data_IF_310342143439
#
_entry.id   IF_310342143439
#
_cell.length_a   1.000
_cell.length_b   1.000
_cell.length_c   1.000
_cell.angle_alpha   90.00
_cell.angle_beta   90.00
_cell.angle_gamma   90.00
#
_symmetry.space_group_name_H-M   'P 1'
#
loop_
_entity.id
_entity.type
_entity.pdbx_description
1 polymer ?
#
# COMPACT_ATOMS: atom_id res chain seq x y z
N UNK A 1 14.48 -9.22 34.32
CA UNK A 1 14.71 -7.96 33.84
C UNK A 1 15.40 -8.08 32.50
N UNK A 2 14.99 -7.58 31.11
CA UNK A 2 14.19 -6.62 31.00
C UNK A 2 13.30 -6.97 29.95
N UNK A 3 12.24 -6.31 29.81
CA UNK A 3 11.21 -6.27 29.04
C UNK A 3 11.13 -5.45 27.51
N UNK A 4 10.98 -6.49 26.24
CA UNK A 4 11.78 -5.47 25.17
C UNK A 4 9.84 -4.49 25.10
N UNK A 5 10.10 -3.26 24.94
CA UNK A 5 9.23 -2.52 24.76
C UNK A 5 8.96 -2.56 23.14
N UNK A 6 8.20 -3.03 22.46
CA UNK A 6 7.60 -2.81 21.10
C UNK A 6 7.17 -1.64 20.90
N UNK A 7 8.01 -1.05 20.20
CA UNK A 7 7.22 0.81 19.66
C UNK A 7 6.74 0.24 18.39
N UNK A 8 5.45 0.24 18.72
CA UNK A 8 4.29 0.46 17.04
C UNK A 8 4.93 2.45 16.90
N UNK A 9 4.65 2.35 15.98
CA UNK A 9 5.08 3.83 15.24
C UNK A 9 3.31 4.13 14.87
N UNK A 10 3.19 4.61 15.81
CA UNK A 10 1.21 4.79 15.43
C UNK A 10 1.34 6.72 14.57
N UNK A 11 1.56 6.58 13.19
CA UNK A 11 1.76 7.57 12.61
C UNK A 11 0.00 7.63 12.42
N UNK A 12 -0.42 8.62 13.92
CA UNK A 12 -1.76 9.12 14.42
C UNK A 12 -2.39 10.16 13.24
N UNK A 13 -2.68 9.98 11.62
CA UNK A 13 -3.00 11.75 11.19
C UNK A 13 -4.10 12.32 11.74
N UNK A 14 -4.14 13.01 12.86
CA UNK A 14 -5.22 13.56 13.52
C UNK A 14 -5.26 15.14 12.81
N UNK A 15 -6.26 15.44 11.86
CA UNK A 15 -6.59 16.41 11.50
C UNK A 15 -7.49 17.41 12.18
N UNK A 16 -6.67 18.29 12.67
CA UNK A 16 -7.23 19.82 13.15
C UNK A 16 -7.90 20.49 12.05
N UNK A 17 -8.93 20.87 11.87
CA UNK A 17 -9.34 22.30 10.77
C UNK A 17 -10.50 22.56 11.73
N UNK A 18 -10.50 24.37 12.19
CA UNK A 18 -10.90 25.38 12.42
C UNK A 18 -11.96 26.04 11.58
N UNK A 19 -12.98 26.01 11.23
CA UNK A 19 -13.54 27.25 10.68
C UNK A 19 -14.82 26.76 10.04
N UNK A 20 -15.95 27.60 10.28
CA UNK A 20 -16.93 27.38 9.25
C UNK A 20 -17.53 26.25 9.25
N UNK A 21 -17.87 25.16 10.19
CA UNK A 21 -17.34 23.52 10.33
C UNK A 21 -18.75 22.82 9.30
N UNK A 22 -17.70 22.09 8.22
CA UNK A 22 -18.24 20.83 8.17
C UNK A 22 -18.51 20.01 9.17
N UNK A 23 -19.05 18.85 9.26
CA UNK A 23 -19.63 18.34 10.21
C UNK A 23 -18.64 17.22 10.50
N UNK A 24 -17.75 16.73 11.38
CA UNK A 24 -17.16 15.78 11.66
C UNK A 24 -17.51 14.52 11.82
N UNK A 25 -16.44 13.58 11.89
CA UNK A 25 -17.34 11.90 12.18
C UNK A 25 -16.87 12.39 13.76
N UNK A 26 -16.65 13.04 14.46
CA UNK A 26 -16.32 13.01 16.02
C UNK A 26 -17.51 13.51 16.14
N UNK A 27 -18.45 14.81 15.62
CA UNK A 27 -19.74 15.31 15.59
C UNK A 27 -20.78 14.19 16.00
N UNK A 28 -21.20 13.19 14.72
CA UNK A 28 -21.70 12.66 14.06
C UNK A 28 -21.75 11.51 15.00
N UNK A 29 -20.90 10.94 15.37
CA UNK A 29 -20.69 9.49 16.75
C UNK A 29 -20.55 10.37 17.89
N UNK A 30 -20.40 11.01 18.64
CA UNK A 30 -20.70 11.79 19.74
C UNK A 30 -22.11 12.06 20.05
N UNK A 31 -22.95 12.54 19.14
CA UNK A 31 -24.40 12.76 19.20
C UNK A 31 -25.26 12.13 18.13
N UNK A 32 -24.81 10.46 17.85
CA UNK A 32 -25.55 10.17 16.77
C UNK A 32 -27.34 10.61 16.49
N UNK A 33 -27.99 10.70 18.02
CA UNK A 33 -29.83 10.57 17.92
C UNK A 33 -29.79 12.40 16.65
N UNK A 34 -28.93 13.24 17.21
CA UNK A 34 -28.93 14.64 16.91
C UNK A 34 -29.55 14.55 15.36
N UNK A 35 -28.77 13.99 15.06
CA UNK A 35 -28.70 13.43 13.02
C UNK A 35 -29.31 12.13 12.49
N UNK A 36 -29.89 11.59 13.16
CA UNK A 36 -30.92 10.57 12.55
C UNK A 36 -31.55 10.96 11.86
N UNK A 37 -32.05 10.35 10.61
CA UNK A 37 -33.07 10.75 9.49
C UNK A 37 -32.50 12.03 8.77
N UNK A 38 -31.17 12.54 9.25
CA UNK A 38 -30.76 13.68 8.29
C UNK A 38 -29.63 13.60 7.06
N UNK A 39 -30.12 14.66 6.14
CA UNK A 39 -28.89 14.64 5.20
C UNK A 39 -27.52 15.86 5.72
N UNK A 40 -25.94 15.30 6.29
CA UNK A 40 -25.14 15.78 6.49
C UNK A 40 -24.12 15.44 5.73
N UNK A 41 -22.99 16.58 5.82
CA UNK A 41 -22.15 16.36 5.08
C UNK A 41 -20.80 16.28 5.80
N UNK A 42 -19.91 15.19 6.36
CA UNK A 42 -19.31 15.12 6.96
C UNK A 42 -18.40 14.68 6.94
N UNK A 43 -16.69 14.92 7.08
CA UNK A 43 -15.60 14.48 7.14
C UNK A 43 -14.74 13.86 8.08
N UNK A 44 -13.97 12.44 7.55
CA UNK A 44 -13.19 11.66 8.08
C UNK A 44 -12.57 11.06 7.18
N UNK A 45 -12.06 9.31 7.61
CA UNK A 45 -11.23 8.84 6.90
C UNK A 45 -11.95 7.30 6.64
N UNK A 46 -11.98 7.60 5.34
CA UNK A 46 -12.48 6.52 4.68
C UNK A 46 -11.64 5.30 4.79
N UNK A 47 -12.49 3.93 4.92
CA UNK A 47 -11.64 2.56 4.99
C UNK A 47 -12.12 2.02 4.85
N UNK A 48 -11.40 1.42 3.13
CA UNK A 48 -11.99 -0.03 2.79
C UNK A 48 -11.25 -1.25 2.74
N UNK A 49 -11.18 -2.34 2.57
CA UNK A 49 -10.33 -3.36 2.51
C UNK A 49 -11.03 -4.75 1.16
N UNK A 50 -10.39 -5.04 0.28
CA UNK A 50 -10.61 -6.02 -0.47
C UNK A 50 -10.60 -7.46 0.44
N UNK A 51 -12.05 -7.91 0.02
CA UNK A 51 -11.94 -9.37 -0.01
C UNK A 51 -13.21 -9.30 1.42
N UNK A 52 -13.25 -7.75 2.07
CA UNK A 52 -14.12 -8.06 3.38
C UNK A 52 -14.89 -6.83 2.62
N UNK A 53 -16.35 -6.86 2.33
CA UNK A 53 -17.32 -6.25 2.02
C UNK A 53 -17.83 -5.35 3.29
N UNK A 54 -17.77 -5.93 4.21
CA UNK A 54 -18.35 -5.58 5.92
C UNK A 54 -17.81 -4.29 6.30
N UNK A 55 -16.19 -4.02 5.60
CA UNK A 55 -15.53 -3.16 6.11
C UNK A 55 -15.48 -1.48 4.79
N UNK A 56 -16.46 -1.34 4.30
CA UNK A 56 -16.35 0.29 4.01
C UNK A 56 -17.21 0.87 4.97
N UNK A 57 -16.24 1.92 5.62
CA UNK A 57 -17.00 2.29 6.57
C UNK A 57 -15.78 4.09 6.44
N UNK A 58 -16.87 5.22 7.48
CA UNK A 58 -16.13 6.28 7.81
C UNK A 58 -15.77 6.16 9.14
N UNK A 59 -14.06 6.56 9.58
CA UNK A 59 -13.49 6.43 11.15
C UNK A 59 -13.19 7.68 11.45
N UNK A 60 -13.15 7.67 12.66
CA UNK A 60 -11.83 9.35 13.49
C UNK A 60 -10.28 9.41 12.41
N UNK A 61 -10.29 7.78 12.28
CA UNK A 61 -8.66 8.00 12.25
C UNK A 61 -8.47 6.49 11.54
N UNK A 62 -7.56 6.06 11.06
CA UNK A 62 -6.95 4.66 10.34
C UNK A 62 -5.44 4.78 11.54
N UNK A 63 -5.35 3.85 11.70
CA UNK A 63 -3.76 2.78 12.23
C UNK A 63 -3.14 2.20 11.03
N UNK A 64 -1.93 1.97 10.82
CA UNK A 64 -1.44 0.93 9.69
C UNK A 64 -0.23 0.47 10.56
N UNK A 65 0.83 -0.24 9.56
CA UNK A 65 1.76 -0.89 9.83
C UNK A 65 3.11 0.23 9.21
N UNK A 66 4.03 0.40 9.86
CA UNK A 66 4.85 0.87 8.60
C UNK A 66 5.31 1.06 7.42
N UNK A 67 5.01 -0.07 6.69
CA UNK A 67 4.76 -0.17 5.58
C UNK A 67 3.30 0.41 4.59
N UNK A 68 2.38 0.98 5.78
CA UNK A 68 1.16 1.47 5.61
C UNK A 68 0.30 0.31 4.56
N UNK A 69 0.06 -0.93 5.58
CA UNK A 69 -0.44 -2.22 5.47
C UNK A 69 -1.38 -2.48 6.17
N UNK A 70 -2.28 -3.48 6.68
CA UNK A 70 -2.80 -3.74 7.83
C UNK A 70 -4.05 -2.43 8.13
N UNK A 71 -4.25 -1.63 7.68
CA UNK A 71 -4.84 -0.76 7.64
C UNK A 71 -6.04 -1.03 8.92
N UNK A 72 -6.17 -0.85 10.21
CA UNK A 72 -7.52 -1.00 11.18
C UNK A 72 -7.96 0.42 11.63
N UNK A 73 -9.23 0.48 11.37
CA UNK A 73 -10.30 1.92 11.83
C UNK A 73 -9.50 2.04 13.51
N UNK A 74 -9.69 3.72 13.81
CA UNK A 74 -9.39 3.93 15.08
C UNK A 74 -11.06 4.43 15.22
N UNK A 75 -11.38 3.55 16.78
CA UNK A 75 -13.21 4.06 17.61
C UNK A 75 -14.27 3.58 16.68
N UNK A 76 -15.42 4.41 17.18
CA UNK A 76 -16.61 4.05 16.33
C UNK A 76 -16.84 4.56 15.36
N UNK A 77 -17.30 3.45 14.33
CA UNK A 77 -17.24 3.41 12.97
C UNK A 77 -19.00 3.79 12.37
N UNK A 78 -18.86 4.17 11.75
CA UNK A 78 -20.07 4.61 10.75
C UNK A 78 -19.90 3.77 9.25
N UNK A 79 -20.93 2.87 8.85
CA UNK A 79 -20.81 2.10 7.88
C UNK A 79 -21.36 2.71 6.52
N UNK A 80 -20.94 2.86 5.49
CA UNK A 80 -20.95 3.65 4.33
C UNK A 80 -21.83 3.06 3.22
N UNK A 81 -22.81 3.14 2.84
CA UNK A 81 -23.65 2.40 1.96
C UNK A 81 -23.64 3.17 0.69
N UNK A 82 -23.21 2.48 -0.76
CA UNK A 82 -23.43 3.11 -1.54
C UNK A 82 -22.07 4.33 -2.04
N UNK A 83 -20.67 4.01 -1.01
CA UNK A 83 -19.60 4.94 -1.70
C UNK A 83 -18.85 4.85 -3.04
N UNK A 84 -19.31 6.14 -3.66
CA UNK A 84 -18.50 6.07 -5.12
C UNK A 84 -17.36 5.47 -5.19
N UNK A 85 -16.71 5.32 -6.40
CA UNK A 85 -15.64 4.20 -6.81
C UNK A 85 -14.49 5.05 -6.83
N UNK A 86 -15.55 6.10 -7.50
CA UNK A 86 -14.03 7.31 -8.02
C UNK A 86 -13.55 8.46 -6.85
N UNK A 87 -14.77 8.34 -5.82
CA UNK A 87 -14.02 8.81 -4.48
C UNK A 87 -13.10 8.57 -4.06
N UNK A 88 -12.59 6.97 -4.36
CA UNK A 88 -11.77 6.27 -3.24
C UNK A 88 -10.25 6.29 -4.42
N UNK A 89 -10.38 7.10 -5.74
CA UNK A 89 -9.46 6.63 -6.72
C UNK A 89 -8.15 7.22 -6.48
N UNK A 90 -8.31 8.03 -6.09
CA UNK A 90 -7.23 9.58 -4.98
C UNK A 90 -6.73 8.86 -3.76
N UNK A 91 -7.09 8.03 -2.81
CA UNK A 91 -6.76 7.70 -1.57
C UNK A 91 -5.71 6.25 -1.67
N UNK A 92 -5.07 6.69 -0.42
CA UNK A 92 -4.19 5.21 -1.03
C UNK A 92 -4.49 3.83 -0.68
N UNK A 93 -3.91 3.98 -1.33
CA UNK A 93 -3.91 1.69 -1.74
C UNK A 93 -2.54 1.01 -1.57
N UNK A 94 -2.32 1.05 -0.40
CA UNK A 94 -1.75 -0.60 -0.15
C UNK A 94 -2.32 -2.16 -0.65
N UNK A 95 -1.55 -2.90 -0.89
CA UNK A 95 -1.73 -3.96 -0.91
C UNK A 95 -3.33 -5.06 -0.84
N UNK A 96 -3.09 -4.57 0.66
CA UNK A 96 -4.45 -4.87 1.43
C UNK A 96 -5.45 -3.96 1.92
N UNK A 97 -6.22 -2.62 1.08
CA UNK A 97 -6.42 -1.47 2.25
C UNK A 97 -6.58 -0.32 0.81
N UNK A 98 -8.07 0.39 0.94
CA UNK A 98 -7.98 1.59 0.68
C UNK A 98 -8.33 2.46 1.39
N UNK A 99 -7.60 3.71 1.68
CA UNK A 99 -7.61 4.19 3.21
C UNK A 99 -7.27 6.07 2.48
N UNK A 100 -8.03 6.97 3.72
CA UNK A 100 -7.71 8.20 3.07
C UNK A 100 -8.61 9.53 3.66
N UNK A 101 -8.55 10.38 3.42
CA UNK A 101 -9.54 11.67 4.21
C UNK A 101 -10.20 11.87 3.39
N UNK A 102 -11.76 11.71 3.47
CA UNK A 102 -12.60 12.15 2.38
C UNK A 102 -14.10 13.36 3.34
N UNK A 103 -14.05 13.80 2.11
CA UNK A 103 -15.69 14.41 2.46
C UNK A 103 -17.00 13.56 2.22
N UNK A 104 -17.89 13.55 2.95
CA UNK A 104 -19.45 12.52 2.39
C UNK A 104 -20.48 13.39 3.11
N UNK A 105 -21.72 13.22 1.64
CA UNK A 105 -22.47 13.50 1.70
C UNK A 105 -23.23 12.59 1.75
N UNK A 106 -24.37 12.75 2.53
CA UNK A 106 -25.53 11.48 2.41
C UNK A 106 -26.40 11.54 3.44
N UNK A 107 -27.40 10.57 3.67
CA UNK A 107 -28.27 10.35 4.51
C UNK A 107 -27.77 10.02 5.96
N UNK A 108 -27.19 9.82 7.31
CA UNK A 108 -27.40 9.52 8.11
C UNK A 108 -28.11 9.13 8.77
N UNK A 109 -28.19 7.84 9.08
CA UNK A 109 -29.29 7.14 9.89
C UNK A 109 -28.53 5.86 11.47
N UNK A 110 -29.68 5.73 12.66
CA UNK A 110 -28.98 4.96 13.69
C UNK A 110 -30.22 3.71 13.82
N UNK A 111 -29.48 2.68 13.97
CA UNK A 111 -30.07 1.55 13.49
C UNK A 111 -28.81 -0.15 13.74
N UNK A 112 -29.31 -0.44 13.03
CA UNK A 112 -28.64 -1.87 12.92
C UNK A 112 -27.81 -2.19 11.30
N UNK A 113 -26.73 -1.75 11.15
CA UNK A 113 -26.61 -2.11 9.40
C UNK A 113 -25.04 -2.78 9.54
N UNK A 114 -24.79 -3.08 7.91
CA UNK A 114 -24.32 -3.13 7.19
C UNK A 114 -23.81 -4.53 7.33
N UNK A 115 -23.10 -5.61 7.31
CA UNK A 115 -22.91 -6.82 7.05
C UNK A 115 -23.57 -7.67 8.80
N UNK A 116 -24.26 -8.65 8.73
CA UNK A 116 -25.04 -8.79 9.76
C UNK A 116 -25.68 -7.97 10.93
N UNK A 117 -26.01 -6.71 10.72
CA UNK A 117 -26.34 -5.88 11.51
C UNK A 117 -24.83 -5.28 12.21
N UNK A 118 -23.77 -5.40 12.37
CA UNK A 118 -22.65 -5.05 13.58
C UNK A 118 -22.09 -3.69 13.28
N UNK A 119 -23.04 -2.45 12.63
CA UNK A 119 -22.67 -0.95 13.01
C UNK A 119 -23.90 -0.44 13.34
N UNK A 120 -23.80 0.27 14.92
CA UNK A 120 -25.04 1.10 15.08
C UNK A 120 -25.59 2.11 14.09
N UNK A 121 -24.48 2.67 13.02
CA UNK A 121 -24.68 3.71 12.51
C UNK A 121 -24.45 3.71 10.77
N UNK A 122 -25.36 4.32 9.77
CA UNK A 122 -24.84 4.25 8.68
C UNK A 122 -24.85 5.70 7.98
N UNK A 123 -24.35 5.57 6.74
CA UNK A 123 -24.71 6.97 5.81
C UNK A 123 -24.52 6.74 4.58
N UNK A 124 -26.25 6.39 3.86
CA UNK A 124 -26.63 6.29 2.72
C UNK A 124 -25.55 7.70 1.50
N UNK A 125 -24.51 7.00 0.96
CA UNK A 125 -23.66 8.15 0.74
C UNK A 125 -24.85 8.56 -0.73
N UNK A 126 -24.51 9.84 -0.86
CA UNK A 126 -25.00 10.83 -1.74
C UNK A 126 -24.03 10.86 -3.27
N UNK A 127 -23.08 11.95 -2.43
CA UNK A 127 -21.76 12.16 -3.20
C UNK A 127 -20.86 11.97 -2.42
N UNK A 128 -19.32 11.94 -2.87
CA UNK A 128 -18.03 11.81 -1.99
C UNK A 128 -16.62 12.07 -2.59
N UNK A 129 -16.28 12.64 -1.97
CA UNK A 129 -14.88 13.33 -2.80
C UNK A 129 -13.61 13.50 -1.62
N UNK A 130 -12.65 13.21 -2.30
CA UNK A 130 -11.31 12.80 -1.62
C UNK A 130 -11.03 14.45 -1.43
N UNK A 131 -10.11 14.50 0.28
CA UNK A 131 -9.85 15.38 0.68
C UNK A 131 -8.13 15.48 0.29
N UNK A 132 -7.82 14.15 0.74
CA UNK A 132 -6.23 13.98 0.57
C UNK A 132 -7.03 13.64 -1.04
N UNK A 133 -5.81 13.61 -1.41
CA UNK A 133 -5.12 13.06 -3.01
C UNK A 133 -3.79 12.91 -2.64
N UNK A 134 -3.21 11.55 -3.47
CA UNK A 134 -2.23 10.80 -3.90
C UNK A 134 -1.69 11.07 -5.50
N UNK A 135 -0.72 11.60 -5.78
CA UNK A 135 -0.38 11.02 -6.90
C UNK A 135 0.81 9.90 -6.58
N UNK A 136 0.56 9.09 -8.07
CA UNK A 136 1.10 7.48 -8.49
C UNK A 136 2.30 7.87 -8.99
N UNK A 137 3.66 7.83 -8.65
CA UNK A 137 4.74 7.70 -9.56
C UNK A 137 5.25 6.90 -9.96
N UNK A 138 5.31 6.57 -11.52
CA UNK A 138 5.82 4.89 -11.05
C UNK A 138 8.01 5.39 -11.70
N UNK A 139 8.28 4.15 -11.20
CA UNK A 139 10.08 3.98 -11.32
C UNK A 139 10.17 2.69 -12.12
N UNK A 140 10.08 3.14 -13.82
CA UNK A 140 10.42 1.39 -14.39
C UNK A 140 11.97 1.20 -14.03
N UNK A 141 12.22 0.08 -14.57
CA UNK A 141 13.47 -0.56 -14.74
C UNK A 141 14.22 -0.07 -16.33
N UNK A 142 15.33 0.01 -16.59
CA UNK A 142 15.28 0.39 -17.79
C UNK A 142 14.75 -0.62 -18.80
N UNK A 143 14.40 -0.89 -19.95
CA UNK A 143 13.72 -1.39 -21.28
C UNK A 143 14.90 -1.87 -21.66
N UNK A 144 15.89 -1.23 -22.28
CA UNK A 144 17.26 -1.73 -22.71
C UNK A 144 18.26 -2.56 -21.96
N UNK A 145 18.80 -3.73 -22.44
CA UNK A 145 19.66 -4.23 -21.93
C UNK A 145 21.02 -3.76 -22.21
N UNK A 146 22.00 -3.35 -21.10
CA UNK A 146 23.36 -3.36 -21.90
C UNK A 146 23.80 -4.61 -22.50
N UNK A 147 25.39 -4.33 -22.86
CA UNK A 147 25.96 -5.70 -23.44
C UNK A 147 26.52 -6.66 -22.43
N UNK A 148 25.93 -7.69 -23.22
CA UNK A 148 26.17 -8.80 -21.90
C UNK A 148 24.99 -8.91 -21.20
N UNK A 149 24.21 -7.73 -21.33
CA UNK A 149 22.57 -8.40 -19.96
C UNK A 149 21.39 -8.88 -20.44
N UNK A 150 20.77 -9.58 -19.88
CA UNK A 150 19.42 -9.90 -20.12
C UNK A 150 18.44 -8.57 -19.95
N UNK A 151 17.68 -8.13 -20.36
CA UNK A 151 16.00 -7.33 -20.05
C UNK A 151 15.38 -7.80 -18.94
N UNK A 152 14.77 -6.83 -18.00
CA UNK A 152 13.96 -7.92 -17.21
C UNK A 152 12.37 -8.29 -17.90
N UNK A 153 12.24 -7.06 -18.79
CA UNK A 153 11.25 -7.37 -19.50
C UNK A 153 11.26 -8.51 -20.34
N UNK A 154 12.23 -8.77 -21.12
CA UNK A 154 12.95 -10.36 -21.34
C UNK A 154 12.34 -11.75 -20.70
N UNK A 155 13.17 -11.36 -19.39
CA UNK A 155 12.98 -12.67 -18.81
C UNK A 155 11.71 -12.85 -18.31
N UNK A 156 10.85 -11.44 -18.19
CA UNK A 156 9.34 -11.86 -17.70
C UNK A 156 8.70 -12.32 -19.07
N UNK A 157 8.80 -11.89 -20.30
CA UNK A 157 8.28 -12.19 -21.66
C UNK A 157 8.55 -13.66 -22.12
N UNK A 158 9.65 -14.45 -21.89
CA UNK A 158 10.44 -15.36 -22.46
C UNK A 158 11.24 -16.34 -21.41
N UNK A 159 10.50 -16.76 -20.02
CA UNK A 159 11.56 -16.66 -18.89
C UNK A 159 12.04 -18.34 -19.32
N UNK A 160 11.50 -19.03 -20.00
CA UNK A 160 11.50 -20.56 -20.62
C UNK A 160 13.00 -20.68 -21.14
N UNK A 161 13.44 -19.28 -22.09
CA UNK A 161 14.77 -19.48 -22.96
C UNK A 161 15.86 -18.86 -21.80
N UNK A 162 15.43 -18.63 -20.83
CA UNK A 162 16.88 -18.53 -19.68
C UNK A 162 16.77 -19.59 -18.62
N UNK A 163 16.32 -20.38 -18.65
CA UNK A 163 16.27 -21.26 -17.57
C UNK A 163 17.58 -21.85 -17.20
N UNK A 164 18.12 -22.16 -16.28
CA UNK A 164 19.23 -22.67 -15.66
C UNK A 164 20.12 -21.65 -16.08
N UNK A 165 20.26 -20.67 -16.62
CA UNK A 165 21.46 -19.87 -16.90
C UNK A 165 21.87 -18.81 -16.42
N UNK A 166 22.86 -18.66 -16.20
CA UNK A 166 23.62 -17.77 -15.64
C UNK A 166 23.13 -16.35 -16.27
N UNK A 167 22.55 -15.09 -15.92
CA UNK A 167 21.93 -13.78 -16.28
C UNK A 167 22.42 -12.82 -15.58
N UNK A 168 23.02 -11.53 -16.85
CA UNK A 168 22.95 -10.33 -15.80
C UNK A 168 21.93 -9.52 -16.15
N UNK A 169 20.95 -8.79 -14.67
CA UNK A 169 19.96 -8.13 -15.46
C UNK A 169 19.83 -6.64 -14.65
N UNK A 170 18.97 -5.65 -15.24
CA UNK A 170 18.82 -4.75 -14.10
C UNK A 170 17.26 -4.77 -13.85
N UNK A 171 16.73 -4.25 -12.86
CA UNK A 171 15.64 -4.42 -12.00
C UNK A 171 15.25 -3.49 -11.23
N UNK A 172 14.31 -3.45 -10.61
CA UNK A 172 13.93 -2.63 -9.79
C UNK A 172 13.85 -3.90 -8.17
N UNK A 173 14.99 -3.35 -7.72
CA UNK A 173 14.77 -4.25 -5.77
C UNK A 173 13.26 -4.32 -5.47
N UNK A 174 12.76 -4.81 -5.05
CA UNK A 174 11.88 -4.73 -4.17
C UNK A 174 11.54 -5.76 -2.77
N UNK A 175 11.35 -5.11 -1.41
CA UNK A 175 11.57 -6.37 -0.15
C UNK A 175 10.31 -5.40 0.54
N UNK A 176 9.97 -6.70 1.43
CA UNK A 176 9.27 -6.35 2.92
C UNK A 176 9.37 -7.61 3.48
N UNK A 177 8.97 -7.36 4.52
CA UNK A 177 8.34 -8.75 5.43
C UNK A 177 7.99 -9.25 4.90
N UNK A 178 6.63 -8.97 4.35
CA UNK A 178 5.94 -9.98 3.36
C UNK A 178 5.54 -10.67 2.15
N UNK A 179 6.81 -9.96 1.31
CA UNK A 179 7.49 -10.82 0.42
C UNK A 179 8.43 -11.24 0.11
N UNK A 180 9.69 -11.20 0.94
CA UNK A 180 10.96 -11.31 0.25
C UNK A 180 11.06 -10.68 -0.61
N UNK A 181 12.44 -11.05 -0.69
CA UNK A 181 13.23 -9.62 -2.00
C UNK A 181 13.09 -10.32 -3.01
N UNK A 182 12.63 -9.57 -4.02
CA UNK A 182 12.04 -9.61 -5.54
C UNK A 182 12.91 -8.79 -6.39
N UNK A 183 13.10 -9.12 -7.16
CA UNK A 183 12.47 -8.16 -8.84
C UNK A 183 12.03 -7.70 -9.71
N UNK A 184 12.02 -6.89 -9.59
CA UNK A 184 11.10 -6.44 -10.65
C UNK A 184 10.84 -5.16 -11.38
N UNK A 185 9.58 -5.32 -12.90
CA UNK A 185 10.29 -4.21 -13.62
C UNK A 185 9.83 -2.68 -13.76
N UNK A 186 9.63 -2.68 -12.50
CA UNK A 186 9.39 -1.34 -11.79
C UNK A 186 8.86 -1.71 -10.37
N UNK A 187 8.67 -0.14 -9.88
CA UNK A 187 8.08 0.60 -8.71
C UNK A 187 7.03 1.68 -8.69
N UNK A 188 5.72 1.47 -8.19
CA UNK A 188 4.79 2.19 -8.04
C UNK A 188 4.77 2.95 -6.79
N UNK A 189 5.10 4.24 -6.59
CA UNK A 189 5.67 4.81 -5.20
C UNK A 189 3.72 5.57 -5.16
N UNK A 190 3.26 6.14 -4.05
CA UNK A 190 2.29 7.20 -3.84
C UNK A 190 3.09 8.34 -3.27
N UNK A 191 2.75 9.72 -3.52
CA UNK A 191 3.08 11.22 -2.93
C UNK A 191 1.93 12.00 -2.80
N UNK A 192 1.54 12.02 -1.68
CA UNK A 192 0.42 12.93 -1.12
C UNK A 192 0.76 14.46 -2.16
N UNK A 193 -0.19 14.98 -2.59
CA UNK A 193 -0.26 16.03 -3.09
C UNK A 193 0.03 17.41 -2.11
N UNK A 194 0.66 18.31 -2.39
CA UNK A 194 1.34 19.57 -1.60
C UNK A 194 2.36 18.85 -0.36
N UNK A 195 2.73 18.13 -0.24
CA UNK A 195 4.28 17.90 0.55
C UNK A 195 5.21 17.14 -0.76
N UNK A 196 6.31 17.41 -0.30
CA UNK A 196 7.84 17.05 -0.95
C UNK A 196 8.23 15.47 -0.20
N UNK A 197 7.08 15.15 0.38
CA UNK A 197 7.78 13.47 1.15
C UNK A 197 7.56 12.76 0.54
N UNK A 198 8.13 11.64 0.50
CA UNK A 198 7.89 10.12 0.36
C UNK A 198 7.05 9.92 1.10
N UNK A 199 5.58 8.98 0.86
CA UNK A 199 4.35 9.15 1.56
C UNK A 199 4.42 8.03 2.84
N UNK A 200 5.38 7.37 3.04
CA UNK A 200 5.87 6.55 3.87
C UNK A 200 5.10 5.09 3.83
N UNK A 201 3.99 5.40 2.86
CA UNK A 201 3.55 3.82 2.40
C UNK A 201 4.42 2.87 1.41
N UNK A 202 4.21 1.97 1.64
CA UNK A 202 4.78 1.10 0.54
C UNK A 202 4.63 0.91 -0.68
N UNK A 203 5.74 1.23 -1.74
CA UNK A 203 5.70 1.27 -3.23
C UNK A 203 4.83 -0.05 -3.37
N UNK A 204 4.48 -0.43 -4.70
CA UNK A 204 3.52 -1.58 -4.91
C UNK A 204 5.07 -2.19 -6.38
N UNK A 205 5.34 -3.08 -6.12
CA UNK A 205 6.17 -3.60 -7.15
C UNK A 205 4.76 -3.67 -9.16
N UNK A 206 5.81 -3.82 -9.88
CA UNK A 206 4.97 -3.68 -10.95
C UNK A 206 5.78 -5.12 -11.59
N UNK A 207 4.50 -5.45 -12.81
CA UNK A 207 4.80 -6.51 -13.66
C UNK A 207 5.01 -7.80 -12.77
N UNK A 208 5.68 -8.97 -13.19
CA UNK A 208 5.76 -9.91 -12.68
C UNK A 208 6.68 -10.70 -12.42
N UNK A 209 6.80 -10.39 -10.52
CA UNK A 209 8.07 -10.59 -9.84
C UNK A 209 8.68 -11.83 -9.82
N UNK A 210 10.27 -11.54 -9.94
CA UNK A 210 10.98 -12.75 -9.49
C UNK A 210 11.80 -12.81 -8.42
N UNK A 211 11.57 -14.01 -7.55
CA UNK A 211 12.33 -14.35 -6.23
C UNK A 211 13.58 -13.87 -6.79
N UNK A 212 13.72 -13.12 -5.83
CA UNK A 212 15.73 -13.57 -5.12
C UNK A 212 16.12 -13.79 -4.43
N UNK A 213 17.33 -14.77 -4.16
CA UNK A 213 17.85 -15.46 -3.20
C UNK A 213 19.12 -14.54 -3.37
N UNK A 214 19.80 -14.52 -1.83
CA UNK A 214 21.05 -13.97 -1.87
C UNK A 214 21.41 -12.54 -1.73
N UNK A 215 20.41 -11.62 -2.01
CA UNK A 215 20.33 -10.20 -1.77
C UNK A 215 21.51 -9.92 -0.53
N UNK A 216 22.82 -8.80 -0.65
CA UNK A 216 23.27 -8.54 0.13
C UNK A 216 22.01 -7.34 1.00
N UNK A 217 22.66 -7.78 2.17
CA UNK A 217 21.77 -7.09 3.11
C UNK A 217 22.28 -5.82 3.44
N UNK A 218 23.99 -5.30 3.34
CA UNK A 218 24.72 -3.84 3.43
C UNK A 218 24.06 -3.23 2.16
N UNK A 219 23.46 -3.95 0.97
CA UNK A 219 23.56 -3.35 -0.07
C UNK A 219 21.86 -2.42 0.18
N UNK A 220 21.03 -3.23 1.15
CA UNK A 220 19.57 -2.41 1.02
C UNK A 220 19.72 -1.67 1.75
N UNK A 221 20.82 -0.99 2.23
CA UNK A 221 21.24 0.08 3.41
C UNK A 221 21.41 1.34 1.91
N UNK A 222 21.74 1.15 0.86
CA UNK A 222 22.35 2.17 0.00
C UNK A 222 21.16 2.45 -1.14
N UNK A 223 20.04 1.35 -0.49
CA UNK A 223 18.69 1.99 -1.91
C UNK A 223 17.40 3.01 -0.96
N UNK A 224 16.39 2.97 -1.44
CA UNK A 224 15.41 3.89 -0.70
C UNK A 224 15.11 2.70 0.29
N UNK A 225 15.07 3.06 1.73
CA UNK A 225 14.19 2.33 2.81
C UNK A 225 13.14 3.13 3.70
N UNK A 226 12.24 2.51 3.81
CA UNK A 226 10.95 2.79 3.94
C UNK A 226 11.27 2.91 5.74
N UNK A 227 9.63 4.21 6.16
CA UNK A 227 10.02 3.99 8.08
C UNK A 227 10.13 2.83 8.72
N UNK A 228 11.40 2.58 9.56
CA UNK A 228 10.89 1.68 10.40
C UNK A 228 11.88 0.25 9.79
N UNK A 229 12.54 0.27 8.67
CA UNK A 229 12.90 -0.50 7.94
C UNK A 229 11.57 -1.65 7.02
N UNK A 230 10.48 -0.78 7.36
CA UNK A 230 9.13 -1.96 6.72
C UNK A 230 9.13 -2.58 5.51
N UNK A 231 9.92 -1.31 4.42
CA UNK A 231 10.40 -1.97 3.01
C UNK A 231 11.64 -1.39 2.14
N UNK A 232 11.97 -2.12 1.51
CA UNK A 232 13.51 -1.55 0.65
C UNK A 232 13.31 -1.48 -0.56
N UNK A 233 13.41 -0.13 -1.63
CA UNK A 233 13.54 -0.79 -2.84
C UNK A 233 14.19 0.15 -3.71
N UNK A 234 15.02 -0.54 -5.09
CA UNK A 234 15.78 0.49 -5.51
C UNK A 234 16.20 -0.32 -7.03
N UNK A 235 17.00 0.74 -7.69
CA UNK A 235 17.68 0.01 -9.34
C UNK A 235 18.82 -0.83 -8.42
N UNK A 236 19.01 -1.75 -9.40
CA UNK A 236 19.76 -2.84 -8.78
C UNK A 236 20.79 -3.42 -10.41
N UNK A 237 21.75 -3.49 -10.32
CA UNK A 237 22.61 -4.84 -11.15
C UNK A 237 22.71 -5.69 -10.56
N UNK A 238 22.07 -7.13 -11.23
CA UNK A 238 22.51 -8.46 -10.57
C UNK A 238 22.75 -9.41 -11.78
N UNK A 239 24.02 -10.49 -11.16
CA UNK A 239 24.05 -11.86 -11.98
C UNK A 239 23.46 -12.51 -10.96
N UNK A 240 22.84 -13.69 -11.40
CA UNK A 240 22.66 -14.68 -10.93
C UNK A 240 22.21 -15.91 -11.64
N UNK A 241 21.60 -17.10 -11.19
CA UNK A 241 21.63 -18.36 -11.78
C UNK A 241 19.95 -17.76 -11.93
N UNK A 242 19.39 -17.93 -13.22
CA UNK A 242 17.56 -17.80 -13.60
C UNK A 242 17.35 -18.88 -13.34
N UNK A 243 16.15 -19.30 -12.84
CA UNK A 243 15.53 -20.58 -12.96
C UNK A 243 13.58 -20.28 -13.11
N UNK A 244 13.07 -21.29 -13.48
CA UNK A 244 11.45 -21.11 -13.26
C UNK A 244 10.54 -22.41 -14.03
N UNK A 245 9.22 -22.32 -14.34
CA UNK A 245 8.65 -23.28 -14.18
C UNK A 245 8.60 -24.02 -12.42
N UNK A 246 9.20 -23.35 -11.66
CA UNK A 246 8.92 -23.93 -9.94
C UNK A 246 7.32 -23.30 -8.97
N UNK A 247 7.87 -23.40 -7.44
CA UNK A 247 7.30 -22.90 -7.01
C UNK A 247 8.15 -21.72 -5.92
N UNK A 248 8.50 -20.52 -6.34
CA UNK A 248 9.95 -19.97 -5.43
C UNK A 248 9.74 -18.90 -4.37
N UNK A 249 10.59 -18.47 -3.75
CA UNK A 249 10.37 -17.24 -3.09
C UNK A 249 9.13 -17.60 -1.54
N UNK A 250 8.95 -16.81 -1.20
CA UNK A 250 8.19 -16.63 0.51
C UNK A 250 6.94 -17.87 -0.07
N UNK A 251 6.50 -18.68 0.43
CA UNK A 251 5.23 -19.50 0.23
C UNK A 251 5.22 -20.11 -0.81
N UNK A 252 6.08 -20.01 -1.73
CA UNK A 252 6.65 -20.68 -2.97
C UNK A 252 5.61 -19.93 -4.39
N UNK A 253 5.23 -18.71 -3.78
CA UNK A 253 4.38 -17.25 -4.80
C UNK A 253 5.08 -17.29 -5.68
N UNK A 254 6.22 -17.31 -6.25
CA UNK A 254 7.07 -17.19 -7.56
C UNK A 254 6.99 -18.34 -8.76
N UNK A 255 6.58 -17.89 -10.03
CA UNK A 255 6.61 -18.70 -11.18
C UNK A 255 8.89 -18.81 -11.32
N UNK A 256 9.33 -17.69 -10.68
CA UNK A 256 10.84 -17.30 -11.29
C UNK A 256 11.18 -17.09 -10.33
N UNK A 257 12.85 -17.50 -10.09
CA UNK A 257 13.64 -17.20 -9.58
C UNK A 257 15.16 -16.56 -9.57
N UNK A 258 15.63 -16.07 -9.07
CA UNK A 258 17.48 -15.43 -9.51
C UNK A 258 17.91 -16.09 -8.11
N UNK A 259 18.83 -16.60 -7.92
CA UNK A 259 20.15 -17.05 -7.35
C UNK A 259 21.11 -16.01 -7.51
N UNK A 260 21.33 -15.60 -6.56
CA UNK A 260 22.43 -14.32 -6.58
C UNK A 260 23.71 -15.10 -6.66
N UNK A 261 25.02 -14.11 -7.05
CA UNK A 261 25.97 -14.36 -6.93
C UNK A 261 26.33 -12.76 -5.63
N UNK A 262 26.29 -13.05 -4.84
CA UNK A 262 26.44 -11.87 -3.43
C UNK A 262 27.49 -10.63 -3.92
N UNK A 263 28.40 -11.39 -4.67
CA UNK A 263 29.63 -10.10 -5.02
C UNK A 263 29.30 -9.55 -6.61
N UNK A 264 28.43 -9.95 -7.11
CA UNK A 264 27.82 -9.42 -8.42
C UNK A 264 27.28 -8.32 -8.41
N UNK A 265 26.69 -7.81 -7.00
CA UNK A 265 25.06 -7.28 -6.80
C UNK A 265 25.31 -5.70 -6.84
N UNK A 266 25.11 -4.83 -7.43
CA UNK A 266 25.37 -3.42 -7.46
C UNK A 266 23.64 -2.38 -7.25
N UNK A 267 24.10 -1.82 -5.98
CA UNK A 267 22.94 -0.18 -6.13
C UNK A 267 23.35 0.45 -7.39
N UNK A 268 22.07 1.03 -8.39
CA UNK A 268 22.12 2.32 -9.22
C UNK A 268 21.49 3.19 -9.09
N UNK A 269 22.35 4.84 -8.43
CA UNK A 269 21.80 5.55 -8.03
C UNK A 269 21.30 6.24 -9.60
#
# INVERSE_FOLDING_TARGET
MRSGIWRSCCLLLLVVLTGCGSLTIYDLTGNPANYNGQDVTVEGVYLWKPGNPGLSVLAKGVSTRNDGTDAQPVDTLVWLENFPAEASANLHRPIDSIYGAVRVKGKFETGSFGPDGSYTSRLVVQSAEAIEQVERVEYPAPSEAQPNQVSIYELEKNPAAYNGQTVTTRGMYYWTQASSGLLVTGVRTEKPLGADIASGVNPQPMGTPISMEGFPPDLSSQLNVGPGNGFVWGLVEVTGTFQTGGQFGLEGRHGSQLILDPASVKAIK
#
